data_IF_302791849851
#
_entry.id   IF_302791849851
#
_cell.length_a   1.000
_cell.length_b   1.000
_cell.length_c   1.000
_cell.angle_alpha   90.00
_cell.angle_beta   90.00
_cell.angle_gamma   90.00
#
_symmetry.space_group_name_H-M   'P 1'
#
loop_
_entity.id
_entity.type
_entity.pdbx_description
1 polymer ?
#
# COMPACT_ATOMS: atom_id res chain seq x y z
N UNK A 1 4.70 17.21 12.81
CA UNK A 1 3.87 17.07 13.48
C UNK A 1 3.61 17.29 15.18
N UNK A 2 3.45 18.14 16.03
CA UNK A 2 3.21 17.92 17.46
C UNK A 2 2.30 17.15 17.81
N UNK A 3 1.93 15.82 16.98
CA UNK A 3 1.20 14.70 16.67
C UNK A 3 0.02 14.49 17.54
N UNK A 4 -0.10 15.33 17.96
CA UNK A 4 -0.90 15.28 19.28
C UNK A 4 -1.16 14.75 20.17
N UNK A 5 -0.16 14.26 20.93
CA UNK A 5 0.64 13.36 21.74
C UNK A 5 0.34 14.42 23.27
N UNK A 6 -0.70 13.91 23.86
CA UNK A 6 -1.31 14.88 25.07
C UNK A 6 -0.96 14.22 26.39
N UNK A 7 -0.05 12.87 25.90
CA UNK A 7 0.30 12.04 26.98
C UNK A 7 1.71 12.41 27.20
N UNK A 8 2.45 12.71 28.35
CA UNK A 8 3.76 12.42 28.47
C UNK A 8 4.62 11.13 27.85
N UNK A 9 6.11 11.94 27.20
CA UNK A 9 6.41 11.25 26.45
C UNK A 9 7.03 9.74 27.00
N UNK A 10 7.38 9.21 28.12
CA UNK A 10 7.52 8.39 29.48
C UNK A 10 6.39 7.39 29.21
N UNK A 11 5.20 7.73 28.98
CA UNK A 11 3.83 7.36 29.04
C UNK A 11 4.24 6.73 27.75
N UNK A 12 4.14 7.33 27.10
CA UNK A 12 4.06 6.73 25.32
C UNK A 12 5.04 5.96 24.95
N UNK A 13 6.44 5.51 25.35
CA UNK A 13 7.30 4.95 25.13
C UNK A 13 7.09 3.45 26.06
N UNK A 14 6.78 3.69 27.16
CA UNK A 14 5.74 2.38 28.00
C UNK A 14 5.24 1.42 26.71
N UNK A 15 3.82 2.56 25.93
CA UNK A 15 2.70 1.95 25.46
C UNK A 15 3.74 1.35 24.00
N UNK A 16 4.90 1.82 23.69
CA UNK A 16 5.60 1.20 22.58
C UNK A 16 6.41 -0.02 22.81
N UNK A 17 6.80 0.16 23.91
CA UNK A 17 7.67 -1.26 24.92
C UNK A 17 6.71 -2.14 24.83
N UNK A 18 5.42 -2.33 25.55
CA UNK A 18 4.18 -3.35 25.72
C UNK A 18 3.80 -3.74 24.32
N UNK A 19 4.19 -2.90 23.45
CA UNK A 19 3.56 -3.66 22.44
C UNK A 19 4.49 -3.94 21.27
N UNK A 20 5.82 -3.78 21.25
CA UNK A 20 6.98 -4.19 20.35
C UNK A 20 7.97 -4.86 20.96
N UNK A 21 8.15 -5.03 22.15
CA UNK A 21 9.34 -5.85 23.21
C UNK A 21 9.27 -7.24 22.56
N UNK A 22 7.98 -8.19 21.63
CA UNK A 22 8.03 -9.36 21.00
C UNK A 22 8.59 -9.72 19.65
N UNK A 23 9.20 -8.32 18.98
CA UNK A 23 8.93 -7.92 17.92
C UNK A 23 10.57 -7.52 17.60
N UNK A 24 11.49 -7.74 16.12
CA UNK A 24 12.71 -7.49 16.13
C UNK A 24 12.76 -5.58 16.73
N UNK A 25 14.30 -5.72 16.93
CA UNK A 25 14.80 -4.14 17.14
C UNK A 25 14.07 -3.36 16.45
N UNK A 26 14.08 -2.03 16.51
CA UNK A 26 13.33 -1.10 15.51
C UNK A 26 14.91 -0.50 14.80
N UNK A 27 14.96 -0.84 13.15
CA UNK A 27 15.83 -0.46 12.29
C UNK A 27 16.71 0.79 12.69
N UNK A 28 16.23 1.63 12.92
CA UNK A 28 16.67 3.41 13.57
C UNK A 28 16.13 3.60 15.05
N UNK A 29 16.68 3.20 16.05
CA UNK A 29 16.50 3.74 17.37
C UNK A 29 16.77 5.14 17.66
N UNK A 30 16.65 6.00 16.80
CA UNK A 30 16.58 7.46 17.43
C UNK A 30 15.50 8.00 17.59
N UNK A 31 15.58 8.66 18.73
CA UNK A 31 14.56 9.25 19.28
C UNK A 31 14.03 10.76 18.40
N UNK A 32 12.69 10.98 18.77
CA UNK A 32 11.90 12.25 17.93
C UNK A 32 11.85 13.07 19.13
N UNK A 33 10.82 13.85 19.37
CA UNK A 33 11.02 15.07 20.59
C UNK A 33 9.99 14.35 21.73
N UNK A 34 10.31 14.93 22.81
CA UNK A 34 9.99 14.32 24.14
C UNK A 34 10.75 13.00 24.35
N UNK A 35 11.58 12.56 23.96
CA UNK A 35 12.42 11.49 23.95
C UNK A 35 11.42 10.30 23.28
N UNK A 36 10.70 10.03 22.50
CA UNK A 36 9.14 9.18 22.01
C UNK A 36 10.56 8.75 20.93
N UNK A 37 10.22 7.02 20.99
CA UNK A 37 10.92 6.41 20.04
C UNK A 37 9.80 6.25 18.46
N UNK A 38 10.74 5.81 17.54
CA UNK A 38 9.42 6.10 16.25
C UNK A 38 9.87 4.06 15.88
N UNK A 39 9.10 3.25 15.56
CA UNK A 39 8.89 1.99 15.69
C UNK A 39 8.67 1.43 14.42
N UNK A 40 9.90 1.22 13.16
CA UNK A 40 9.91 0.79 12.22
C UNK A 40 10.70 -0.53 11.89
N UNK A 41 10.25 -1.61 11.36
CA UNK A 41 11.42 -3.26 11.70
C UNK A 41 11.02 -3.51 9.88
N UNK A 42 11.89 -4.70 9.81
CA UNK A 42 11.42 -5.22 9.32
C UNK A 42 11.57 -7.00 9.81
N UNK A 43 10.45 -8.00 9.66
CA UNK A 43 10.00 -8.94 10.38
C UNK A 43 10.44 -10.09 8.49
N UNK A 44 11.63 -11.38 8.91
CA UNK A 44 10.99 -12.18 7.82
C UNK A 44 10.35 -13.15 8.20
N UNK A 45 9.69 -13.72 7.81
CA UNK A 45 8.57 -15.21 8.45
C UNK A 45 8.46 -15.83 7.26
N UNK A 46 8.87 -17.26 7.28
CA UNK A 46 8.63 -18.39 6.40
C UNK A 46 9.49 -17.81 5.09
N UNK A 47 10.08 -16.79 4.97
CA UNK A 47 10.11 -16.43 3.47
C UNK A 47 9.42 -15.48 2.80
N UNK A 48 8.66 -14.67 3.82
CA UNK A 48 7.83 -13.32 3.76
C UNK A 48 8.90 -12.25 4.16
N UNK A 49 9.45 -11.55 3.70
CA UNK A 49 9.45 -9.90 3.94
C UNK A 49 9.15 -9.19 4.55
N UNK A 50 8.45 -8.74 5.43
CA UNK A 50 7.53 -7.72 6.23
C UNK A 50 8.16 -6.31 6.79
N UNK A 51 7.97 -5.31 5.77
CA UNK A 51 8.00 -4.04 6.47
C UNK A 51 7.09 -3.55 7.35
N UNK A 52 7.67 -3.40 8.43
CA UNK A 52 6.45 -2.93 9.53
C UNK A 52 6.38 -1.31 9.41
N UNK A 53 5.70 -0.37 9.28
CA UNK A 53 5.56 0.74 8.48
C UNK A 53 5.43 1.55 10.10
N UNK A 54 5.40 2.84 10.47
CA UNK A 54 5.00 4.28 11.08
C UNK A 54 4.89 4.81 10.26
N UNK A 55 3.08 5.30 10.55
CA UNK A 55 2.82 6.27 9.73
C UNK A 55 2.19 7.30 10.36
N UNK A 56 2.23 7.41 11.56
CA UNK A 56 2.15 8.32 12.83
C UNK A 56 2.61 9.34 12.98
N UNK A 57 3.72 8.84 13.52
CA UNK A 57 4.64 9.42 14.36
C UNK A 57 5.33 10.78 14.02
N UNK A 58 6.07 10.13 12.51
CA UNK A 58 6.94 11.73 11.34
C UNK A 58 5.67 12.57 10.58
N UNK A 59 3.98 12.02 10.83
CA UNK A 59 3.24 12.58 9.79
C UNK A 59 2.90 13.89 10.43
N UNK A 60 3.05 14.92 9.25
CA UNK A 60 2.86 16.11 9.29
C UNK A 60 1.13 16.29 10.21
N UNK A 61 0.54 17.14 11.26
CA UNK A 61 -0.57 17.45 11.62
C UNK A 61 -1.21 18.81 10.46
N UNK A 62 -2.20 18.55 10.44
CA UNK A 62 -2.93 20.02 9.63
C UNK A 62 -2.85 21.15 10.53
N UNK A 63 -3.46 20.80 11.57
CA UNK A 63 -4.02 21.95 12.44
C UNK A 63 -2.75 23.17 12.58
N UNK A 64 -3.30 24.46 12.08
CA UNK A 64 -2.45 25.35 11.76
C UNK A 64 -1.59 25.35 10.94
N UNK A 65 -1.63 25.06 9.75
CA UNK A 65 -0.55 24.45 8.64
C UNK A 65 -1.42 24.65 7.39
N UNK A 66 -2.92 23.82 7.48
CA UNK A 66 -3.87 24.00 6.42
C UNK A 66 -4.89 24.83 6.95
N UNK A 67 -5.58 25.50 6.19
CA UNK A 67 -7.24 25.92 6.67
C UNK A 67 -8.05 25.48 6.91
N UNK A 68 -8.55 25.53 7.98
CA UNK A 68 -9.97 24.70 8.30
C UNK A 68 -10.83 24.31 7.28
N UNK A 69 -11.42 23.45 6.70
CA UNK A 69 -12.58 23.05 6.05
C UNK A 69 -13.24 22.53 6.34
N UNK A 70 -13.40 22.41 7.29
CA UNK A 70 -14.50 21.11 7.92
C UNK A 70 -14.55 21.43 9.61
N UNK A 71 -15.49 20.53 10.07
CA UNK A 71 -15.54 20.46 11.86
C UNK A 71 -14.32 20.15 12.33
N UNK A 72 -13.27 19.39 12.07
CA UNK A 72 -12.01 19.59 12.49
C UNK A 72 -11.12 19.53 11.86
N UNK A 73 -10.07 20.19 12.09
CA UNK A 73 -8.88 20.07 11.28
C UNK A 73 -8.33 19.29 10.15
N UNK A 74 -8.66 18.29 10.73
CA UNK A 74 -8.56 17.00 9.59
C UNK A 74 -9.65 17.07 8.17
N UNK A 75 -10.69 17.45 8.23
CA UNK A 75 -12.27 17.29 7.76
C UNK A 75 -11.70 18.37 6.87
N UNK A 76 -12.04 17.72 5.40
CA UNK A 76 -12.69 19.13 4.72
C UNK A 76 -14.18 18.49 4.30
N UNK A 77 -14.86 19.59 4.27
CA UNK A 77 -16.26 19.16 3.42
C UNK A 77 -16.90 20.72 2.67
N UNK A 78 -16.07 21.09 2.20
CA UNK A 78 -15.79 22.01 1.18
C UNK A 78 -16.09 21.19 -0.34
N UNK A 79 -16.86 21.89 -1.25
CA UNK A 79 -17.28 20.90 -2.52
C UNK A 79 -15.87 21.21 -3.12
N UNK A 80 -16.00 22.83 -3.20
CA UNK A 80 -15.11 23.63 -3.71
C UNK A 80 -13.71 23.49 -3.68
N UNK A 81 -13.20 22.91 -2.75
CA UNK A 81 -11.77 22.95 -1.83
C UNK A 81 -11.12 22.39 -3.48
N UNK A 82 -9.87 23.35 -2.90
CA UNK A 82 -8.47 22.70 -4.38
C UNK A 82 -7.49 21.58 -3.44
N UNK A 83 -7.79 20.72 -4.00
CA UNK A 83 -6.72 19.36 -3.57
C UNK A 83 -5.49 19.75 -3.55
N UNK A 84 -4.70 20.62 -4.37
CA UNK A 84 -3.51 21.17 -4.52
C UNK A 84 -3.21 22.43 -3.71
N UNK A 85 -4.17 23.16 -3.19
CA UNK A 85 -4.06 23.85 -1.78
C UNK A 85 -3.41 23.44 -0.62
N UNK A 86 -3.78 22.12 -0.19
CA UNK A 86 -3.75 21.34 1.00
C UNK A 86 -2.47 20.30 0.62
N UNK A 87 -1.41 20.51 -0.38
CA UNK A 87 -0.68 19.46 -0.12
C UNK A 87 0.66 20.59 -0.32
N UNK A 88 0.84 20.63 1.12
CA UNK A 88 2.10 21.86 1.45
C UNK A 88 3.50 21.65 1.75
N UNK A 89 3.87 22.20 1.18
CA UNK A 89 5.80 22.72 0.95
C UNK A 89 5.99 21.91 2.41
N UNK A 90 7.04 20.88 2.63
CA UNK A 90 7.40 20.61 3.81
C UNK A 90 7.03 19.22 4.71
N UNK A 91 5.36 19.23 4.07
CA UNK A 91 4.57 17.92 4.97
C UNK A 91 5.36 16.78 4.79
N UNK A 92 5.03 16.32 5.62
CA UNK A 92 5.92 14.82 5.61
C UNK A 92 4.91 13.99 6.25
N UNK A 93 4.85 12.52 5.37
CA UNK A 93 4.72 11.43 5.99
C UNK A 93 4.98 10.16 6.83
N UNK A 94 5.91 9.50 5.84
CA UNK A 94 7.03 8.44 6.57
C UNK A 94 7.90 9.09 7.53
N UNK A 95 8.84 10.31 6.91
CA UNK A 95 10.29 10.75 6.93
C UNK A 95 10.88 10.05 6.74
N UNK A 96 12.55 11.45 6.14
CA UNK A 96 13.88 10.46 5.39
C UNK A 96 14.01 9.43 5.96
N UNK A 97 13.89 9.21 7.11
CA UNK A 97 14.66 7.77 8.00
C UNK A 97 13.94 6.37 7.62
N UNK A 98 12.60 6.79 7.25
CA UNK A 98 12.01 5.31 7.39
C UNK A 98 11.57 5.44 5.74
N UNK A 99 11.92 6.26 4.83
CA UNK A 99 12.11 6.09 3.60
C UNK A 99 13.39 5.23 2.85
N UNK A 100 14.48 5.75 3.80
CA UNK A 100 15.56 5.13 3.44
C UNK A 100 15.72 3.63 4.14
N UNK A 101 15.02 3.49 5.19
CA UNK A 101 14.84 2.05 5.18
C UNK A 101 13.88 0.81 3.74
N UNK A 102 12.88 1.63 3.42
CA UNK A 102 11.91 1.10 2.68
C UNK A 102 13.11 0.92 1.66
N UNK A 103 13.77 1.88 1.03
CA UNK A 103 14.53 1.85 0.04
C UNK A 103 15.55 1.09 -0.16
N UNK A 104 16.06 0.28 1.36
CA UNK A 104 17.09 -0.70 1.08
C UNK A 104 16.65 -2.13 1.39
N UNK A 105 15.25 -1.95 2.22
CA UNK A 105 14.62 -3.12 2.46
C UNK A 105 13.67 -3.59 0.91
N UNK A 106 13.49 -2.25 -0.39
CA UNK A 106 12.58 -3.16 -1.27
C UNK A 106 13.94 -3.39 -2.31
N UNK A 107 14.86 -3.55 -2.04
CA UNK A 107 16.23 -3.87 -3.06
C UNK A 107 16.77 -5.37 -2.68
N UNK A 108 16.71 -5.31 -1.06
CA UNK A 108 17.06 -6.53 -0.55
C UNK A 108 16.28 -7.81 -0.61
N UNK A 109 16.32 -9.06 -1.63
CA UNK A 109 15.89 -10.13 -1.68
C UNK A 109 16.78 -11.28 -0.86
N UNK A 110 17.54 -11.35 -0.33
CA UNK A 110 18.43 -12.39 -0.08
C UNK A 110 17.78 -13.03 0.76
N UNK A 111 16.75 -12.84 1.56
CA UNK A 111 16.10 -14.29 2.12
C UNK A 111 14.59 -14.16 2.15
N UNK A 112 14.61 -12.96 0.87
CA UNK A 112 12.34 -12.88 0.78
C UNK A 112 12.08 -13.93 -0.31
N UNK A 113 10.64 -14.37 -0.55
CA UNK A 113 10.69 -14.94 -1.78
C UNK A 113 9.11 -13.94 -2.00
N UNK A 114 8.49 -13.41 -1.40
CA UNK A 114 7.62 -11.95 -1.45
C UNK A 114 8.17 -11.02 -0.20
N UNK A 115 6.99 -9.73 -0.26
CA UNK A 115 7.31 -8.66 0.31
C UNK A 115 6.04 -8.10 0.59
N UNK A 116 5.85 -7.35 1.83
CA UNK A 116 4.61 -7.17 2.26
C UNK A 116 5.18 -5.86 3.71
N UNK A 117 4.20 -5.05 3.08
CA UNK A 117 4.78 -3.57 3.67
C UNK A 117 2.93 -3.68 4.70
N UNK A 118 3.17 -3.40 5.76
CA UNK A 118 2.12 -3.56 7.06
C UNK A 118 2.63 -1.64 7.60
N UNK A 119 1.14 -1.07 7.29
CA UNK A 119 1.27 0.44 8.69
C UNK A 119 -0.59 0.31 8.76
N UNK A 120 -0.07 1.12 10.00
CA UNK A 120 -2.07 1.37 10.34
C UNK A 120 -2.99 2.04 9.66
N UNK A 121 -2.61 3.03 8.48
CA UNK A 121 -3.72 3.37 7.67
C UNK A 121 -2.90 3.02 6.14
N UNK A 122 -4.40 3.02 4.94
CA UNK A 122 -4.26 3.03 3.35
C UNK A 122 -3.55 4.27 3.12
N UNK A 123 -2.75 4.11 2.44
CA UNK A 123 -2.16 5.31 1.35
C UNK A 123 -3.17 6.09 0.44
N UNK A 124 -4.21 6.14 0.79
CA UNK A 124 -5.41 6.97 -0.03
C UNK A 124 -6.30 7.01 1.04
N UNK A 125 -7.35 8.32 0.63
CA UNK A 125 -8.75 9.01 0.66
C UNK A 125 -9.55 7.79 1.05
N UNK A 126 -9.44 7.05 1.87
CA UNK A 126 -10.03 5.41 1.14
C UNK A 126 -11.80 5.35 1.46
N UNK A 127 -12.33 6.76 2.17
CA UNK A 127 -13.86 7.00 2.67
C UNK A 127 -14.21 8.12 2.14
N UNK A 128 -15.25 8.41 2.19
CA UNK A 128 -16.22 9.39 1.45
C UNK A 128 -17.26 10.07 2.63
N UNK A 129 -17.63 8.74 2.99
CA UNK A 129 -19.14 9.18 4.60
C UNK A 129 -18.21 8.84 5.48
N UNK A 130 -19.26 9.29 6.79
CA UNK A 130 -17.87 9.34 8.16
C UNK A 130 -19.31 9.19 9.20
N UNK A 131 -19.23 8.54 9.88
CA UNK A 131 -19.93 8.22 10.96
C UNK A 131 -21.33 8.02 11.27
N UNK A 132 -22.04 9.02 9.98
CA UNK A 132 -23.37 8.87 9.64
C UNK A 132 -23.69 8.99 8.12
N UNK A 133 -24.72 8.27 7.62
CA UNK A 133 -24.87 8.25 6.25
C UNK A 133 -24.91 9.45 5.58
N UNK A 134 -25.19 10.93 6.43
CA UNK A 134 -24.88 12.27 5.89
C UNK A 134 -23.51 12.74 6.17
N UNK A 135 -23.04 11.94 6.85
CA UNK A 135 -21.43 12.56 6.93
C UNK A 135 -20.41 12.69 6.13
N UNK A 136 -20.79 13.36 4.83
CA UNK A 136 -19.75 13.38 3.78
C UNK A 136 -18.79 14.01 3.86
N UNK A 137 -17.47 13.68 3.81
CA UNK A 137 -16.10 14.66 3.52
C UNK A 137 -15.57 14.80 2.18
N UNK A 138 -15.16 15.67 1.76
CA UNK A 138 -14.11 15.19 0.32
C UNK A 138 -13.24 15.21 0.70
N UNK A 139 -12.21 15.00 2.36
CA UNK A 139 -11.25 14.25 1.77
C UNK A 139 -11.19 14.72 3.74
N UNK A 140 -10.13 13.33 4.23
CA UNK A 140 -9.96 13.51 5.78
C UNK A 140 -8.53 13.10 5.77
N UNK A 141 -7.80 14.11 5.90
CA UNK A 141 -5.99 14.51 6.35
C UNK A 141 -5.66 13.01 7.58
N UNK A 142 -6.84 12.71 8.51
CA UNK A 142 -6.07 11.82 8.92
C UNK A 142 -5.54 10.49 8.20
N UNK A 143 -6.06 10.21 7.22
CA UNK A 143 -5.74 9.20 5.94
C UNK A 143 -4.52 9.30 5.47
N UNK A 144 -3.49 8.44 4.99
CA UNK A 144 -2.58 8.28 4.30
C UNK A 144 -2.32 9.10 2.81
N UNK A 145 -3.64 9.63 2.54
CA UNK A 145 -3.56 10.15 1.38
C UNK A 145 -3.40 11.02 1.25
N UNK A 146 -3.06 11.59 2.45
CA UNK A 146 -2.21 13.23 2.82
C UNK A 146 -1.38 12.90 3.82
N UNK A 147 -0.12 14.03 3.47
CA UNK A 147 -0.22 14.54 2.34
C UNK A 147 0.33 14.13 1.14
N UNK A 148 -0.01 14.50 -0.12
CA UNK A 148 -0.09 13.91 -1.21
C UNK A 148 1.42 13.27 -1.87
N UNK A 149 2.47 14.67 -1.26
CA UNK A 149 3.73 14.52 -1.71
C UNK A 149 4.25 13.49 -1.22
N UNK A 150 3.91 13.45 0.07
CA UNK A 150 4.73 12.17 0.93
C UNK A 150 4.12 11.09 0.85
N UNK A 151 2.67 10.97 0.50
CA UNK A 151 2.35 9.17 -0.22
C UNK A 151 3.01 8.73 -1.08
N UNK A 152 3.25 10.19 -2.41
CA UNK A 152 4.01 9.66 -3.64
C UNK A 152 5.42 9.23 -3.17
N UNK A 153 5.97 9.65 -2.29
CA UNK A 153 7.21 8.82 -1.97
C UNK A 153 7.49 7.70 -1.73
N UNK A 154 6.05 7.46 -0.48
CA UNK A 154 5.83 5.88 0.21
C UNK A 154 5.37 5.25 -0.91
N UNK A 155 4.64 5.27 -1.80
CA UNK A 155 4.36 4.20 -2.47
C UNK A 155 5.61 4.33 -4.32
N UNK A 156 6.46 5.24 -4.00
CA UNK A 156 7.51 5.29 -5.13
C UNK A 156 8.85 4.14 -4.19
N UNK A 157 9.08 4.25 -3.11
CA UNK A 157 9.68 3.46 -2.19
C UNK A 157 9.29 2.19 -2.54
N UNK A 158 7.80 1.48 -2.19
CA UNK A 158 7.67 0.58 -1.99
C UNK A 158 7.09 -0.47 -2.97
N UNK A 159 6.70 0.28 -4.31
CA UNK A 159 6.91 -0.39 -5.38
C UNK A 159 8.06 -0.97 -6.27
N UNK A 160 8.98 -0.32 -5.70
CA UNK A 160 10.35 -0.77 -5.70
C UNK A 160 10.83 -2.38 -5.87
N UNK A 161 10.14 -2.81 -4.72
CA UNK A 161 10.07 -4.21 -4.24
C UNK A 161 8.56 -5.02 -4.37
N UNK A 162 7.67 -4.60 -5.54
CA UNK A 162 6.52 -4.93 -5.06
C UNK A 162 5.97 -5.79 -4.46
N UNK A 163 6.17 -4.37 -3.19
CA UNK A 163 5.61 -4.91 -1.78
C UNK A 163 3.91 -5.31 -2.44
N UNK A 164 3.26 -5.88 -1.57
CA UNK A 164 2.10 -5.94 -1.07
C UNK A 164 1.44 -5.40 0.05
N UNK A 165 0.45 -4.28 0.15
CA UNK A 165 0.22 -3.39 1.60
C UNK A 165 -0.73 -3.98 1.92
N UNK A 166 -1.26 -4.15 3.34
CA UNK A 166 -1.87 -4.46 4.26
C UNK A 166 -2.06 -3.31 5.17
N UNK A 167 -3.19 -2.96 5.51
CA UNK A 167 -3.49 -1.69 6.51
C UNK A 167 -4.74 -1.97 7.22
N UNK A 168 -5.15 -1.12 8.17
CA UNK A 168 -6.00 -1.12 9.19
C UNK A 168 -7.00 -0.05 9.07
N UNK A 169 -7.30 0.68 10.31
CA UNK A 169 -7.61 1.96 10.79
C UNK A 169 -9.28 2.79 9.93
N UNK A 170 -9.21 2.27 8.53
CA UNK A 170 -10.48 2.96 7.71
C UNK A 170 -11.94 2.56 8.21
N UNK A 171 -12.06 1.43 9.33
CA UNK A 171 -13.08 0.90 9.62
C UNK A 171 -14.22 0.73 8.24
N UNK A 172 -13.38 0.55 7.30
CA UNK A 172 -14.45 0.20 5.67
C UNK A 172 -13.42 -1.11 5.23
N UNK A 173 -13.57 -1.97 5.29
CA UNK A 173 -12.73 -3.35 4.48
C UNK A 173 -12.89 -2.69 3.07
N UNK A 174 -11.31 -3.19 2.22
CA UNK A 174 -11.21 -2.33 1.08
C UNK A 174 -10.14 -3.01 0.17
N UNK A 175 -10.73 -2.68 -1.13
CA UNK A 175 -9.11 -3.39 -1.96
C UNK A 175 -8.62 -2.08 -3.00
N UNK A 176 -7.93 -1.64 -3.02
CA UNK A 176 -7.37 -0.53 -3.65
C UNK A 176 -6.14 -1.02 -4.11
N UNK A 177 -5.76 -0.56 -6.11
CA UNK A 177 -4.56 -0.55 -6.66
C UNK A 177 -4.24 0.91 -6.72
N UNK A 178 -3.20 1.38 -6.20
CA UNK A 178 -2.58 2.83 -5.93
C UNK A 178 -2.17 3.23 -7.26
N UNK A 179 -1.97 4.27 -7.33
CA UNK A 179 -1.85 5.62 -8.59
C UNK A 179 -0.63 6.30 -8.20
N UNK A 180 0.46 6.71 -8.86
CA UNK A 180 1.28 8.03 -8.77
C UNK A 180 0.77 8.42 -9.99
N UNK A 181 1.48 8.78 -10.95
CA UNK A 181 1.99 9.12 -12.41
C UNK A 181 0.46 8.76 -13.02
N UNK A 182 0.37 7.29 -13.22
CA UNK A 182 -1.08 6.75 -14.12
C UNK A 182 -1.65 5.81 -12.96
N UNK A 183 -2.93 5.49 -12.70
CA UNK A 183 -4.05 4.54 -12.40
C UNK A 183 -3.42 3.23 -12.21
N UNK A 184 -2.70 2.38 -11.94
CA UNK A 184 -2.53 0.92 -11.18
C UNK A 184 -0.80 1.20 -11.70
N UNK A 185 0.16 2.04 -11.32
CA UNK A 185 1.35 2.13 -11.62
C UNK A 185 1.78 1.78 -10.14
N UNK A 186 1.32 1.88 -8.85
CA UNK A 186 1.94 1.50 -7.50
C UNK A 186 1.07 0.05 -7.00
N UNK A 187 1.21 0.11 -5.81
CA UNK A 187 1.38 -0.98 -5.09
C UNK A 187 -0.26 -1.49 -4.89
N UNK A 188 -0.62 -2.46 -4.58
CA UNK A 188 -1.59 -2.95 -4.17
C UNK A 188 -2.21 -2.78 -2.39
N UNK A 189 -3.02 -2.36 -1.65
CA UNK A 189 -3.86 -2.35 -0.71
C UNK A 189 -5.22 -3.32 -0.27
N UNK A 190 -4.98 -4.07 0.99
CA UNK A 190 -5.79 -4.50 1.27
C UNK A 190 -6.09 -3.59 2.68
N UNK A 191 -7.04 -2.95 2.84
CA UNK A 191 -7.55 -2.67 4.61
C UNK A 191 -8.44 -3.42 5.09
N UNK A 192 -8.32 -3.80 5.91
CA UNK A 192 -9.03 -4.77 6.69
C UNK A 192 -10.24 -4.24 7.34
N UNK A 193 -11.52 -5.00 7.67
CA UNK A 193 -12.60 -4.75 8.14
C UNK A 193 -11.96 -3.84 9.39
N UNK A 194 -12.81 -3.16 10.65
CA UNK A 194 -13.07 -3.58 11.69
C UNK A 194 -13.29 -4.44 12.41
N UNK A 195 -13.21 -5.06 13.80
CA UNK A 195 -13.90 -6.09 13.97
C UNK A 195 -15.47 -5.81 15.14
N UNK A 196 -15.32 -4.87 15.37
CA UNK A 196 -16.95 -4.02 15.85
C UNK A 196 -17.40 -3.01 15.18
N UNK A 197 -16.72 -2.06 14.02
CA UNK A 197 -16.96 -1.20 13.61
C UNK A 197 -17.95 -0.21 14.69
N UNK A 198 -17.39 0.39 15.25
CA UNK A 198 -18.52 1.34 15.84
C UNK A 198 -18.44 2.72 15.04
N UNK A 199 -17.40 3.01 14.50
CA UNK A 199 -17.74 4.86 13.51
C UNK A 199 -17.74 3.96 12.40
N UNK A 200 -18.81 4.20 11.35
CA UNK A 200 -19.07 3.93 10.20
C UNK A 200 -18.40 4.49 9.20
N UNK A 201 -18.22 3.87 7.91
CA UNK A 201 -17.31 4.93 6.73
C UNK A 201 -17.91 4.14 5.50
N UNK A 202 -18.10 4.91 4.49
CA UNK A 202 -18.32 4.65 3.30
C UNK A 202 -17.74 4.66 2.55
N UNK A 203 -17.04 3.93 1.71
CA UNK A 203 -16.59 4.43 -0.30
C UNK A 203 -17.64 4.43 -1.31
N UNK A 204 -17.82 6.00 -1.21
CA UNK A 204 -19.35 6.40 -2.02
C UNK A 204 -18.48 7.75 -3.09
N UNK A 205 -17.75 6.82 -4.27
CA UNK A 205 -18.02 8.42 -5.21
C UNK A 205 -18.66 9.39 -5.67
N UNK A 206 -19.01 9.88 -5.99
CA UNK A 206 -19.94 10.80 -6.80
C UNK A 206 -20.48 10.30 -7.76
N UNK A 207 -18.95 9.53 -8.76
CA UNK A 207 -19.44 9.14 -10.22
C UNK A 207 -19.11 8.09 -10.01
N UNK A 208 -19.35 7.17 -11.48
CA UNK A 208 -18.71 5.77 -11.49
C UNK A 208 -17.43 5.86 -11.86
N UNK A 209 -16.49 4.93 -11.28
CA UNK A 209 -15.37 4.82 -11.36
C UNK A 209 -15.48 4.47 -12.91
N UNK A 210 -14.11 4.92 -13.73
CA UNK A 210 -13.33 4.55 -14.61
C UNK A 210 -12.89 3.08 -15.46
N UNK A 211 -13.04 2.15 -16.58
CA UNK A 211 -12.37 1.04 -16.67
C UNK A 211 -12.46 -0.21 -15.22
N UNK A 212 -14.23 -0.18 -15.27
CA UNK A 212 -14.87 -0.89 -14.38
C UNK A 212 -14.74 -2.36 -14.76
N UNK A 213 -14.42 -3.64 -14.35
CA UNK A 213 -14.69 -5.01 -14.29
C UNK A 213 -16.63 -4.57 -14.94
N UNK A 214 -16.57 -5.22 -16.25
CA UNK A 214 -18.13 -5.86 -16.52
C UNK A 214 -18.75 -5.98 -15.54
N UNK A 215 -19.89 -5.66 -15.19
CA UNK A 215 -20.87 -6.06 -13.96
C UNK A 215 -20.75 -5.15 -12.66
N UNK A 216 -19.27 -4.55 -12.38
CA UNK A 216 -19.40 -4.18 -10.94
C UNK A 216 -19.72 -3.27 -10.59
N UNK A 217 -19.67 -2.74 -9.63
CA UNK A 217 -20.56 -1.88 -9.28
C UNK A 217 -20.25 -0.59 -8.81
N UNK A 218 -20.92 0.67 -9.21
CA UNK A 218 -20.30 2.13 -9.67
C UNK A 218 -19.35 2.55 -8.88
N UNK A 219 -18.97 2.24 -7.54
CA UNK A 219 -17.93 2.95 -6.62
C UNK A 219 -16.51 1.85 -7.17
N UNK A 220 -16.63 1.07 -8.06
CA UNK A 220 -15.20 0.23 -8.53
C UNK A 220 -14.86 1.13 -9.32
N UNK A 221 -13.26 0.50 -9.73
CA UNK A 221 -12.49 1.76 -10.80
C UNK A 221 -11.64 2.56 -10.64
N UNK A 222 -11.60 2.99 -11.25
CA UNK A 222 -10.50 4.10 -11.14
C UNK A 222 -11.05 5.31 -10.88
N UNK A 223 -10.47 6.21 -9.81
CA UNK A 223 -11.11 7.10 -9.13
C UNK A 223 -9.91 8.18 -8.51
N UNK A 224 -9.97 9.36 -8.69
CA UNK A 224 -9.45 10.35 -7.99
C UNK A 224 -10.31 10.07 -6.53
N UNK A 225 -9.12 9.96 -5.43
CA UNK A 225 -9.68 10.24 -3.89
C UNK A 225 -9.72 11.92 -4.03
N UNK A 226 -10.47 12.24 -2.58
CA UNK A 226 -10.52 13.31 -1.79
C UNK A 226 -9.22 14.20 -2.16
N UNK A 227 -7.83 13.66 -2.58
CA UNK A 227 -6.61 14.64 -2.59
C UNK A 227 -5.95 14.88 -4.23
N UNK A 228 -7.12 14.15 -4.82
CA UNK A 228 -7.08 14.04 -6.18
C UNK A 228 -5.55 12.83 -6.59
N UNK A 229 -5.04 12.01 -5.72
CA UNK A 229 -4.96 10.74 -5.78
C UNK A 229 -5.66 9.31 -6.47
N UNK A 230 -4.63 9.10 -7.52
CA UNK A 230 -5.26 8.01 -8.50
C UNK A 230 -4.80 7.13 -7.90
N UNK A 231 -6.49 6.22 -7.94
CA UNK A 231 -7.00 4.95 -7.34
C UNK A 231 -7.91 4.13 -7.79
N UNK A 232 -7.71 3.41 -8.09
CA UNK A 232 -8.48 1.97 -8.64
C UNK A 232 -8.91 0.78 -7.41
N UNK A 233 -10.63 1.31 -7.26
CA UNK A 233 -10.97 0.33 -6.18
C UNK A 233 -11.87 -0.88 -6.98
N UNK A 234 -11.36 -2.30 -5.75
CA UNK A 234 -11.89 -3.35 -6.96
C UNK A 234 -12.63 -3.77 -5.73
N UNK A 235 -12.99 -3.42 -4.41
CA UNK A 235 -14.14 -3.67 -3.81
C UNK A 235 -14.12 -3.00 -2.39
N UNK A 236 -15.71 -2.92 -2.10
CA UNK A 236 -15.67 -2.11 -0.20
C UNK A 236 -16.92 -2.82 0.39
N UNK A 237 -16.82 -3.15 1.40
CA UNK A 237 -17.88 -3.34 2.38
C UNK A 237 -18.38 -2.15 2.83
N UNK A 238 -19.23 -1.85 2.45
CA UNK A 238 -19.69 -0.79 2.77
C UNK A 238 -21.14 -0.97 4.07
N UNK A 239 -21.01 -0.25 4.75
CA UNK A 239 -22.26 -0.81 5.76
C UNK A 239 -23.80 -0.19 5.69
N UNK A 240 -24.74 -0.84 5.47
CA UNK A 240 -26.22 -0.54 5.52
C UNK A 240 -26.04 1.65 5.72
N UNK A 241 -26.62 1.59 4.98
CA UNK A 241 -27.13 3.19 5.58
C UNK A 241 -28.50 3.23 6.30
N UNK A 242 -29.12 2.57 6.02
CA UNK A 242 -30.43 2.64 7.33
C UNK A 242 -30.59 1.37 7.63
N UNK A 243 -30.30 0.25 8.17
CA UNK A 243 -30.09 -0.54 8.81
C UNK A 243 -31.50 -1.01 9.64
N UNK A 244 -32.57 -1.95 9.24
CA UNK A 244 -33.39 -2.39 10.19
C UNK A 244 -32.96 -3.74 11.13
N UNK A 245 -33.33 -3.68 12.12
CA UNK A 245 -32.86 -4.75 12.53
C UNK A 245 -31.35 -4.68 13.82
N UNK A 246 -30.89 -5.78 13.27
CA UNK A 246 -29.22 -5.85 14.25
C UNK A 246 -28.32 -5.04 13.87
N UNK A 247 -28.03 -3.89 14.42
CA UNK A 247 -26.97 -2.98 13.95
C UNK A 247 -25.81 -3.32 13.50
N UNK A 248 -25.06 -4.40 14.47
CA UNK A 248 -23.86 -4.90 14.24
C UNK A 248 -23.60 -5.97 13.58
N UNK A 249 -24.70 -6.36 12.89
CA UNK A 249 -24.34 -7.47 11.39
C UNK A 249 -24.54 -6.17 10.22
N UNK A 250 -25.15 -5.21 10.53
CA UNK A 250 -25.15 -4.07 9.18
C UNK A 250 -24.54 -2.86 9.01
N UNK A 251 -23.36 -3.50 9.80
CA UNK A 251 -21.99 -2.47 9.99
C UNK A 251 -20.66 -2.73 9.44
N UNK A 252 -20.92 -3.75 8.25
CA UNK A 252 -19.88 -4.31 7.43
C UNK A 252 -18.61 -4.54 8.55
N UNK A 253 -19.17 -5.05 10.22
CA UNK A 253 -17.88 -5.44 10.65
C UNK A 253 -17.26 -6.83 10.39
N UNK A 254 -16.12 -7.49 10.83
CA UNK A 254 -15.44 -8.49 10.17
C UNK A 254 -13.89 -8.61 10.45
N UNK A 255 -13.41 -9.45 9.41
CA UNK A 255 -11.68 -9.85 10.05
C UNK A 255 -11.39 -10.29 8.53
N UNK A 256 -10.33 -10.21 7.97
CA UNK A 256 -9.75 -10.60 6.45
C UNK A 256 -8.66 -11.75 6.89
N UNK A 257 -8.38 -12.51 5.77
CA UNK A 257 -7.18 -13.50 5.63
C UNK A 257 -6.80 -13.40 4.56
N UNK A 258 -4.97 -13.22 4.34
CA UNK A 258 -4.64 -13.21 3.21
C UNK A 258 -3.54 -13.93 2.97
N UNK A 259 -3.32 -14.92 2.12
CA UNK A 259 -2.83 -16.24 1.59
C UNK A 259 -1.69 -15.38 0.66
N UNK A 260 -0.57 -15.81 1.31
CA UNK A 260 0.74 -15.67 0.19
C UNK A 260 0.98 -16.76 -0.09
N UNK A 261 0.96 -17.18 -1.27
CA UNK A 261 1.90 -18.74 -2.21
C UNK A 261 2.72 -18.04 -2.23
N UNK A 262 3.92 -18.81 -1.91
CA UNK A 262 5.93 -18.52 -2.48
C UNK A 262 5.61 -19.30 -3.87
N UNK A 263 4.79 -20.69 -3.98
CA UNK A 263 5.37 -21.82 -5.25
C UNK A 263 4.49 -20.53 -6.09
N UNK A 264 3.43 -20.03 -6.40
CA UNK A 264 2.68 -19.21 -7.56
C UNK A 264 2.97 -17.95 -7.31
N UNK A 265 3.24 -16.95 -6.23
CA UNK A 265 2.82 -15.60 -6.36
C UNK A 265 2.33 -15.16 -6.19
N UNK A 266 0.81 -16.02 -5.95
CA UNK A 266 -0.17 -15.30 -5.72
C UNK A 266 -0.31 -15.15 -4.75
N UNK A 267 -1.31 -13.98 -4.21
CA UNK A 267 -1.49 -13.15 -2.69
C UNK A 267 -3.63 -13.30 -3.12
N UNK A 268 -4.06 -13.80 -1.78
CA UNK A 268 -5.49 -14.45 -2.15
C UNK A 268 -6.10 -13.44 -0.94
N UNK A 269 -6.88 -12.31 -1.18
CA UNK A 269 -6.92 -11.82 0.04
C UNK A 269 -8.93 -11.75 0.63
N UNK A 270 -9.14 -12.22 1.62
CA UNK A 270 -10.46 -12.76 1.50
C UNK A 270 -10.94 -12.04 3.11
N UNK A 271 -12.20 -11.49 2.75
CA UNK A 271 -13.23 -10.54 4.01
C UNK A 271 -14.34 -11.55 4.35
N UNK A 272 -14.53 -11.83 5.48
CA UNK A 272 -15.86 -12.44 6.12
C UNK A 272 -16.25 -11.15 7.04
N UNK A 273 -17.56 -11.57 6.90
CA UNK A 273 -18.54 -10.75 7.54
C UNK A 273 -18.33 -11.52 9.34
N UNK A 274 -18.27 -10.93 10.42
CA UNK A 274 -18.14 -10.83 11.94
C UNK A 274 -18.49 -12.00 12.79
N UNK A 275 -19.98 -12.58 11.92
CA UNK A 275 -20.73 -13.33 12.24
C UNK A 275 -21.03 -14.70 11.38
N UNK A 276 -20.12 -14.79 10.37
CA UNK A 276 -20.14 -15.89 9.50
C UNK A 276 -18.81 -17.33 9.92
N UNK A 277 -19.63 -18.05 10.09
CA UNK A 277 -18.98 -19.08 10.34
C UNK A 277 -18.51 -19.75 9.08
N UNK A 278 -17.15 -19.81 9.05
CA UNK A 278 -16.49 -20.21 7.68
C UNK A 278 -16.75 -21.31 7.43
N UNK A 279 -17.01 -22.70 8.46
CA UNK A 279 -16.61 -23.88 8.16
C UNK A 279 -18.10 -24.35 7.75
N UNK A 280 -18.90 -23.75 7.30
CA UNK A 280 -20.41 -24.04 6.59
C UNK A 280 -19.80 -23.80 5.24
N UNK A 281 -20.68 -24.69 4.49
CA UNK A 281 -20.41 -24.88 2.99
C UNK A 281 -21.65 -23.54 2.17
N UNK A 282 -22.33 -22.70 3.18
CA UNK A 282 -23.30 -21.25 2.87
C UNK A 282 -22.19 -20.47 3.49
N UNK A 283 -20.93 -20.34 4.32
CA UNK A 283 -20.10 -19.08 4.28
C UNK A 283 -20.22 -18.36 3.04
N UNK A 284 -20.57 -16.72 3.28
CA UNK A 284 -20.08 -16.03 2.23
C UNK A 284 -19.26 -14.80 2.88
N UNK A 285 -18.36 -14.53 1.81
CA UNK A 285 -17.67 -13.19 1.81
C UNK A 285 -18.20 -12.05 2.04
N UNK A 286 -17.87 -10.66 2.39
CA UNK A 286 -18.05 -9.90 1.42
C UNK A 286 -17.88 -9.05 0.13
N UNK A 287 -18.96 -8.73 -0.37
CA UNK A 287 -18.82 -8.58 -2.18
C UNK A 287 -17.79 -8.14 -2.81
N UNK A 288 -17.27 -8.91 -3.68
CA UNK A 288 -15.79 -8.59 -4.46
C UNK A 288 -14.93 -8.83 -3.68
N UNK A 289 -14.88 -10.05 -2.60
CA UNK A 289 -13.99 -11.19 -2.03
C UNK A 289 -14.87 -12.42 -2.47
N UNK A 290 -13.52 -13.48 -2.48
CA UNK A 290 -12.46 -12.95 -2.50
C UNK A 290 -11.22 -12.50 -3.86
N UNK A 291 -10.40 -11.99 -3.51
CA UNK A 291 -9.39 -11.38 -5.02
C UNK A 291 -8.21 -12.06 -4.70
N UNK A 292 -7.70 -12.50 -5.89
CA UNK A 292 -5.92 -12.91 -6.29
C UNK A 292 -5.41 -11.62 -7.03
N UNK A 293 -4.27 -11.77 -6.73
CA UNK A 293 -3.18 -11.32 -7.72
C UNK A 293 -1.89 -11.51 -7.73
N UNK A 294 -1.42 -11.58 -8.80
CA UNK A 294 0.12 -11.70 -7.95
C UNK A 294 0.73 -10.51 -7.76
N UNK A 295 2.20 -11.22 -6.69
CA UNK A 295 3.19 -10.48 -5.89
C UNK A 295 3.59 -9.04 -7.58
N UNK A 296 3.56 -9.52 -8.53
CA UNK A 296 4.15 -8.85 -9.89
C UNK A 296 3.02 -7.64 -10.09
N UNK A 297 1.97 -8.16 -9.97
CA UNK A 297 1.02 -7.13 -10.14
C UNK A 297 0.88 -5.48 -9.50
N UNK A 298 2.14 -5.48 -8.25
CA UNK A 298 1.84 -4.68 -7.55
C UNK A 298 2.84 -3.32 -7.74
N UNK A 299 4.09 -3.16 -9.49
CA UNK A 299 4.30 -2.88 -10.17
C UNK A 299 4.24 -3.25 -11.80
N UNK A 300 3.56 -3.20 -12.07
CA UNK A 300 3.05 -3.39 -13.70
C UNK A 300 2.40 -2.67 -14.43
N UNK A 301 2.66 -0.82 -14.47
CA UNK A 301 2.26 0.25 -15.25
C UNK A 301 1.63 -0.35 -16.47
N UNK A 302 0.50 0.02 -16.52
CA UNK A 302 -0.31 -0.38 -17.72
C UNK A 302 0.61 0.70 -19.26
N UNK A 303 1.16 1.29 -18.98
CA UNK A 303 1.76 2.43 -19.94
C UNK A 303 3.14 1.64 -20.47
N UNK A 304 3.61 0.76 -19.44
CA UNK A 304 4.27 -0.33 -19.84
C UNK A 304 4.66 -0.83 -21.34
N UNK A 305 6.28 -1.18 -21.73
CA UNK A 305 6.08 -2.34 -22.47
C UNK A 305 7.36 -3.53 -21.55
N UNK A 306 7.41 -4.61 -22.47
CA UNK A 306 8.61 -5.52 -22.04
C UNK A 306 9.70 -5.95 -22.40
N UNK A 307 10.78 -5.79 -21.84
CA UNK A 307 11.98 -6.16 -22.55
C UNK A 307 11.88 -7.77 -22.79
N UNK A 308 13.46 -8.20 -23.46
CA UNK A 308 13.71 -9.51 -23.78
C UNK A 308 13.69 -10.17 -22.52
N UNK A 309 12.53 -11.43 -22.89
CA UNK A 309 12.65 -12.44 -21.63
C UNK A 309 14.48 -12.77 -21.36
N UNK A 310 14.52 -12.84 -19.75
CA UNK A 310 15.38 -13.46 -19.89
C UNK A 310 15.37 -14.95 -19.51
N UNK A 311 16.30 -15.84 -19.68
CA UNK A 311 16.25 -17.56 -19.36
C UNK A 311 17.45 -17.72 -17.92
N UNK A 312 17.63 -18.42 -17.30
CA UNK A 312 18.21 -18.57 -16.12
C UNK A 312 18.43 -20.03 -16.29
N UNK A 313 19.75 -20.42 -15.26
CA UNK A 313 20.10 -21.80 -15.16
C UNK A 313 19.46 -22.43 -14.04
N UNK A 314 19.57 -21.35 -13.07
CA UNK A 314 19.15 -21.49 -11.59
C UNK A 314 17.45 -20.94 -11.73
N UNK A 315 16.97 -21.54 -10.43
CA UNK A 315 15.50 -21.55 -10.03
C UNK A 315 15.46 -19.64 -9.33
N UNK A 316 14.11 -19.41 -9.98
CA UNK A 316 13.82 -17.60 -8.84
C UNK A 316 15.10 -17.00 -8.66
N UNK A 317 15.55 -16.26 -9.62
CA UNK A 317 16.83 -15.09 -9.84
C UNK A 317 16.38 -14.00 -9.23
N UNK A 318 17.41 -13.18 -7.91
CA UNK A 318 17.15 -12.07 -8.00
C UNK A 318 17.42 -11.15 -9.67
N UNK A 319 16.87 -10.33 -9.63
CA UNK A 319 16.52 -9.21 -11.11
C UNK A 319 16.09 -7.89 -10.98
N UNK A 320 17.66 -7.08 -11.02
CA UNK A 320 17.30 -5.82 -10.94
C UNK A 320 17.89 -4.91 -12.02
N UNK A 321 16.33 -3.99 -12.19
CA UNK A 321 16.21 -3.26 -13.48
C UNK A 321 16.87 -1.38 -13.00
N UNK A 322 17.23 -1.22 -13.41
CA UNK A 322 18.00 0.00 -13.67
C UNK A 322 17.77 1.16 -14.51
N UNK A 323 17.22 2.23 -14.68
CA UNK A 323 17.59 3.14 -16.01
C UNK A 323 19.39 3.56 -16.09
N UNK A 324 19.45 3.49 -17.74
CA UNK A 324 21.15 3.89 -17.71
C UNK A 324 21.43 4.63 -18.36
N UNK A 325 20.40 5.90 -17.87
CA UNK A 325 21.02 7.20 -18.22
C UNK A 325 21.27 7.77 -16.69
N UNK A 326 20.15 7.59 -16.06
CA UNK A 326 20.14 7.75 -14.61
C UNK A 326 20.67 7.43 -13.04
N UNK A 327 21.14 6.21 -13.60
CA UNK A 327 21.66 5.13 -12.60
C UNK A 327 20.56 5.09 -11.71
N UNK A 328 19.24 5.53 -11.71
CA UNK A 328 18.16 5.46 -10.59
C UNK A 328 17.66 3.36 -11.00
N UNK A 329 17.64 2.69 -9.63
CA UNK A 329 16.71 1.53 -9.59
C UNK A 329 15.50 1.71 -9.89
N UNK A 330 14.79 0.86 -10.87
CA UNK A 330 13.64 0.88 -10.73
C UNK A 330 13.01 0.36 -9.91
N UNK A 331 12.95 -0.88 -10.22
CA UNK A 331 12.74 -2.13 -9.04
C UNK A 331 13.82 -3.29 -8.94
N UNK A 332 13.90 -4.11 -7.83
CA UNK A 332 14.52 -5.28 -7.21
C UNK A 332 13.28 -6.02 -7.47
N UNK A 333 13.24 -7.16 -7.77
CA UNK A 333 12.34 -8.26 -7.52
C UNK A 333 12.82 -9.79 -7.54
N UNK A 334 12.71 -10.93 -6.65
CA UNK A 334 12.92 -12.20 -7.06
C UNK A 334 12.33 -12.68 -8.16
N UNK A 335 12.32 -13.32 -9.31
CA UNK A 335 11.60 -14.11 -10.19
C UNK A 335 10.71 -15.05 -9.66
N UNK A 336 10.11 -15.96 -10.75
CA UNK A 336 9.39 -16.92 -10.48
C UNK A 336 9.59 -18.27 -11.08
N UNK A 337 9.67 -19.30 -11.09
CA UNK A 337 10.86 -19.99 -12.34
C UNK A 337 12.08 -19.61 -12.60
N UNK A 338 12.17 -20.16 -14.02
CA UNK A 338 13.54 -19.99 -14.44
C UNK A 338 13.40 -18.62 -15.55
N UNK A 339 12.21 -18.44 -15.85
CA UNK A 339 12.16 -17.11 -16.61
C UNK A 339 11.90 -16.03 -16.11
N UNK A 340 12.14 -14.96 -16.78
CA UNK A 340 11.30 -13.39 -16.31
C UNK A 340 11.44 -12.57 -17.26
N UNK A 341 10.33 -11.50 -17.77
CA UNK A 341 10.11 -11.07 -18.72
C UNK A 341 10.21 -9.54 -17.91
N UNK A 342 11.35 -8.24 -17.94
CA UNK A 342 10.88 -7.32 -17.09
C UNK A 342 10.07 -6.39 -17.76
N UNK A 343 9.34 -5.82 -16.94
CA UNK A 343 8.19 -4.12 -17.44
C UNK A 343 9.40 -3.22 -17.58
N UNK A 344 8.89 -2.46 -18.43
CA UNK A 344 10.24 -1.44 -18.40
C UNK A 344 8.80 -0.16 -19.23
N UNK A 345 9.43 1.84 -18.85
CA UNK A 345 9.11 2.29 -19.34
C UNK A 345 9.35 2.31 -20.64
N UNK A 346 8.47 2.59 -21.96
CA UNK A 346 9.08 2.99 -23.21
C UNK A 346 10.00 3.85 -23.76
N UNK A 347 10.70 3.91 -24.85
CA UNK A 347 11.85 4.76 -25.01
C UNK A 347 13.33 4.99 -24.10
N UNK A 348 13.52 4.60 -23.24
CA UNK A 348 14.26 4.35 -22.27
C UNK A 348 15.16 3.38 -22.57
N UNK A 349 16.36 3.21 -22.12
CA UNK A 349 17.39 2.20 -22.25
C UNK A 349 17.72 1.75 -20.82
N UNK A 350 18.33 0.66 -20.13
CA UNK A 350 18.29 -0.22 -19.20
C UNK A 350 19.22 -0.91 -18.86
N UNK A 351 19.71 -0.91 -17.97
CA UNK A 351 20.70 -1.68 -17.33
C UNK A 351 20.04 -2.83 -16.32
N UNK A 352 20.23 -4.62 -17.24
CA UNK A 352 19.64 -5.49 -16.16
C UNK A 352 20.91 -6.00 -15.01
N UNK A 353 20.34 -6.05 -14.26
CA UNK A 353 21.05 -7.03 -13.15
C UNK A 353 20.56 -8.28 -13.08
N UNK A 354 21.06 -9.14 -12.48
CA UNK A 354 20.34 -10.80 -12.12
C UNK A 354 21.75 -11.70 -11.17
N UNK A 355 21.34 -12.32 -10.16
CA UNK A 355 21.97 -13.25 -9.56
C UNK A 355 21.22 -14.08 -8.52
N UNK A 356 21.55 -14.97 -7.93
CA UNK A 356 21.09 -15.85 -7.09
C UNK A 356 20.43 -14.99 -5.53
N UNK A 357 21.33 -14.58 -4.77
CA UNK A 357 20.26 -14.19 -3.97
C UNK A 357 20.43 -12.35 -3.77
N UNK A 358 21.18 -12.19 -4.67
CA UNK A 358 21.33 -10.61 -4.69
C UNK A 358 21.74 -10.63 -6.32
N UNK A 359 21.38 -9.00 -6.93
CA UNK A 359 21.44 -8.41 -8.18
C UNK A 359 23.04 -8.54 -8.91
N UNK A 360 24.01 -8.92 -8.55
CA UNK A 360 25.64 -9.13 -8.76
C UNK A 360 26.06 -9.24 -9.89
N UNK A 361 25.74 -9.96 -10.70
CA UNK A 361 26.16 -9.73 -12.54
C UNK A 361 25.24 -8.62 -13.22
N UNK A 362 25.85 -7.93 -14.00
CA UNK A 362 25.35 -7.38 -15.05
C UNK A 362 25.07 -8.38 -16.42
N UNK A 363 23.95 -8.57 -16.93
CA UNK A 363 23.22 -9.47 -17.79
C UNK A 363 22.83 -8.97 -19.13
N UNK A 364 22.63 -7.60 -18.87
CA UNK A 364 22.23 -6.62 -20.33
C UNK A 364 22.51 -5.18 -19.88
N UNK A 365 23.01 -4.80 -21.07
CA UNK A 365 23.42 -3.18 -20.90
C UNK A 365 22.43 -2.28 -22.15
N UNK A 366 21.94 -1.40 -21.84
CA UNK A 366 20.99 -0.67 -22.80
C UNK A 366 19.87 -1.38 -23.42
N UNK A 367 19.36 -2.41 -22.91
CA UNK A 367 18.20 -3.29 -23.21
C UNK A 367 16.81 -1.86 -23.15
N UNK A 368 16.25 -2.70 -24.09
CA UNK A 368 14.99 -1.85 -24.54
C UNK A 368 13.77 -2.66 -24.78
N UNK A 369 12.25 -1.69 -24.41
CA UNK A 369 11.29 -2.48 -24.90
C UNK A 369 11.20 -3.24 -26.52
N UNK A 370 11.09 -4.07 -26.29
CA UNK A 370 11.03 -5.16 -27.57
C UNK A 370 12.37 -5.78 -28.02
N UNK A 371 13.78 -5.57 -26.75
CA UNK A 371 15.46 -6.38 -27.39
C UNK A 371 14.72 -7.70 -27.32
N UNK A 372 15.61 -8.59 -27.94
CA UNK A 372 15.55 -10.00 -28.20
C UNK A 372 15.82 -10.57 -26.89
N UNK A 373 15.28 -11.79 -26.60
CA UNK A 373 15.81 -12.66 -25.60
C UNK A 373 16.95 -12.99 -25.46
N UNK A 374 17.38 -13.13 -23.76
CA UNK A 374 18.97 -13.62 -23.53
C UNK A 374 18.61 -14.49 -22.44
N UNK A 375 19.36 -15.61 -22.95
CA UNK A 375 20.17 -16.21 -21.65
C UNK A 375 21.16 -16.37 -20.73
N UNK A 376 20.75 -16.65 -19.51
CA UNK A 376 21.75 -15.88 -18.26
C UNK A 376 22.16 -17.22 -17.95
N UNK A 377 24.18 -16.99 -17.77
CA UNK A 377 24.43 -18.16 -16.49
C UNK A 377 24.78 -17.23 -15.38
N UNK A 378 24.08 -17.95 -14.16
CA UNK A 378 24.67 -17.70 -12.95
C UNK A 378 25.37 -18.55 -12.33
N UNK A 379 26.13 -18.35 -10.98
CA UNK A 379 27.20 -18.80 -10.16
C UNK A 379 25.98 -19.55 -8.98
#
# INVERSE_FOLDING_TARGET
SDGGYIQPGDYVQEVERAQTSHLPDPVDPGKIGQGIGVYFTNLNWGGIDFAVLEDRKFKTGPAGRVPKQGPRPDHIRNPEYDPDSVDIEGAILLGERQLKFIDSWAQDWSDAEMKVALSATIFCGGAHIHGSADGRLHADMDSNGWPQAGRNRALASLRKGFAFHYAGDQHLATIFHHGIDEHRDAIWSFCVPSIANLYLRWWEPLEPGANREDGAPDYTGDHLDGFSNKVTNYAAANPEKNPAGNILNTRSAGWGIVRLDKTTREITMECWPRNVDITTSSAKQFPGWPRTISQFDNYNPPSWGKLGELTFNIQDPVVQLIDAQTEEILYTVRAHGKSFTPGAPKGKAFTVKAGKNAPDKVVAESAKVGSDPISVELK
#
